data_IF_529222068059
#
_entry.id   IF_529222068059
#
_cell.length_a   1.000
_cell.length_b   1.000
_cell.length_c   1.000
_cell.angle_alpha   90.00
_cell.angle_beta   90.00
_cell.angle_gamma   90.00
#
_symmetry.space_group_name_H-M   'P 1'
#
loop_
_entity.id
_entity.type
_entity.pdbx_description
1 polymer ?
#
# COMPACT_ATOMS: atom_id res chain seq x y z
N UNK A 1 25.02 2.73 13.38
CA UNK A 1 23.97 2.02 13.24
C UNK A 1 22.62 2.58 12.89
N UNK A 2 21.85 2.31 11.70
CA UNK A 2 20.45 2.90 11.54
C UNK A 2 19.85 1.59 10.38
N UNK A 3 19.47 0.75 11.38
CA UNK A 3 18.92 -0.27 10.81
C UNK A 3 17.41 -0.17 11.50
N UNK A 4 16.29 0.57 10.95
CA UNK A 4 15.20 0.62 11.45
C UNK A 4 14.48 1.21 9.78
N UNK A 5 13.37 0.48 9.78
CA UNK A 5 12.66 0.27 8.28
C UNK A 5 10.85 0.24 9.22
N UNK A 6 10.03 1.70 8.77
CA UNK A 6 8.76 1.39 9.09
C UNK A 6 8.30 0.89 7.89
N UNK A 7 7.36 -0.29 8.74
CA UNK A 7 6.53 -1.27 7.84
C UNK A 7 4.62 -0.67 7.93
N UNK A 8 4.05 -1.01 6.97
CA UNK A 8 2.51 -1.08 7.18
C UNK A 8 1.83 0.44 6.93
N UNK A 9 0.98 0.19 7.81
CA UNK A 9 0.21 1.72 8.22
C UNK A 9 1.30 2.88 9.06
N UNK A 10 2.20 2.44 9.49
CA UNK A 10 3.27 3.51 9.88
C UNK A 10 3.95 3.80 8.89
N UNK A 11 4.37 3.75 7.43
CA UNK A 11 4.74 4.00 6.34
C UNK A 11 3.25 4.66 5.66
N UNK A 12 2.53 4.12 5.57
CA UNK A 12 1.85 4.16 4.42
C UNK A 12 0.07 4.49 4.72
N UNK A 13 -0.39 4.65 5.83
CA UNK A 13 -1.56 4.68 6.13
C UNK A 13 -3.04 5.12 5.19
N UNK A 14 -3.42 3.78 4.49
CA UNK A 14 -4.33 3.37 3.45
C UNK A 14 -5.90 3.78 4.26
N UNK A 15 -6.86 4.41 3.21
CA UNK A 15 -8.56 4.53 3.54
C UNK A 15 -8.73 3.31 3.42
N UNK A 16 -9.81 3.34 4.59
CA UNK A 16 -9.90 1.15 4.72
C UNK A 16 -11.40 0.93 3.19
N UNK A 17 -10.98 1.58 2.11
CA UNK A 17 -12.39 1.28 0.92
C UNK A 17 -11.81 -0.08 0.24
N UNK A 18 -11.04 -0.47 -0.07
CA UNK A 18 -10.30 -1.35 -0.72
C UNK A 18 -10.03 -2.58 -0.37
N UNK A 19 -10.10 -2.66 1.38
CA UNK A 19 -10.07 -3.69 1.46
C UNK A 19 -8.68 -4.79 1.84
N UNK A 20 -7.36 -3.74 1.19
CA UNK A 20 -6.12 -4.57 0.60
C UNK A 20 -5.63 -4.19 2.07
N UNK A 21 -5.78 -4.08 2.69
CA UNK A 21 -4.55 -4.06 3.99
C UNK A 21 -3.64 -5.40 4.51
N UNK A 22 -4.59 -6.54 4.74
CA UNK A 22 -3.57 -7.65 4.82
C UNK A 22 -3.20 -8.19 3.65
N UNK A 23 -3.48 -8.02 2.08
CA UNK A 23 -2.42 -7.95 0.66
C UNK A 23 -1.05 -7.01 0.92
N UNK A 24 -1.51 -6.31 1.52
CA UNK A 24 -0.38 -5.53 1.24
C UNK A 24 0.79 -5.77 2.06
N UNK A 25 0.33 -6.48 3.47
CA UNK A 25 1.12 -6.82 4.80
C UNK A 25 2.40 -7.64 3.87
N UNK A 26 1.70 -8.71 3.48
CA UNK A 26 1.62 -9.97 2.98
C UNK A 26 3.11 -9.50 2.03
N UNK A 27 2.79 -8.94 0.89
CA UNK A 27 3.34 -8.37 -0.01
C UNK A 27 4.60 -7.41 0.97
N UNK A 28 4.81 -6.83 1.82
CA UNK A 28 5.97 -6.12 2.15
C UNK A 28 6.87 -7.32 2.83
N UNK A 29 5.84 -7.90 3.68
CA UNK A 29 6.88 -9.15 4.25
C UNK A 29 7.99 -9.78 3.57
N UNK A 30 7.01 -10.47 1.94
CA UNK A 30 7.45 -11.40 0.99
C UNK A 30 8.92 -10.66 0.15
N UNK A 31 8.44 -9.67 0.45
CA UNK A 31 9.41 -7.98 -0.62
C UNK A 31 10.65 -8.19 0.45
N UNK A 32 10.77 -7.65 1.59
CA UNK A 32 11.68 -7.92 2.71
C UNK A 32 12.45 -8.68 2.61
N UNK A 33 12.04 -9.69 2.96
CA UNK A 33 12.59 -10.94 3.05
C UNK A 33 13.64 -11.19 1.69
N UNK A 34 12.98 -11.09 0.64
CA UNK A 34 13.70 -11.39 -0.58
C UNK A 34 14.97 -10.34 -0.40
N UNK A 35 14.93 -9.10 -0.54
CA UNK A 35 15.55 -7.87 -0.27
C UNK A 35 17.01 -8.32 0.88
N UNK A 36 16.48 -9.07 2.03
CA UNK A 36 16.91 -9.16 3.12
C UNK A 36 18.33 -10.30 2.76
N UNK A 37 17.61 -11.57 1.89
CA UNK A 37 18.66 -12.75 1.39
C UNK A 37 19.31 -12.24 0.64
N UNK A 38 19.79 -11.20 0.09
CA UNK A 38 20.96 -10.41 -0.71
C UNK A 38 21.60 -9.79 0.01
N UNK A 39 21.86 -9.57 1.67
CA UNK A 39 22.87 -8.86 2.45
C UNK A 39 23.89 -10.17 2.80
N UNK A 40 25.08 -9.91 2.19
CA UNK A 40 26.16 -10.60 2.43
C UNK A 40 26.58 -10.29 3.54
N UNK A 41 27.01 -8.90 4.38
CA UNK A 41 27.32 -8.44 5.43
C UNK A 41 26.27 -7.52 5.91
N UNK A 42 26.19 -7.17 7.42
CA UNK A 42 25.75 -6.21 8.29
C UNK A 42 25.50 -5.09 7.64
N UNK A 43 26.65 -4.38 6.96
CA UNK A 43 26.62 -2.67 6.58
C UNK A 43 25.81 -2.83 5.04
N UNK A 44 25.60 -3.99 4.75
CA UNK A 44 24.58 -4.12 3.83
C UNK A 44 22.94 -3.66 3.94
N UNK A 45 22.63 -3.94 4.84
CA UNK A 45 21.61 -3.37 5.49
C UNK A 45 20.81 -2.41 4.89
N UNK A 46 21.54 -1.21 5.18
CA UNK A 46 20.81 0.24 4.77
C UNK A 46 20.11 0.29 3.20
N UNK A 47 21.06 -0.33 2.19
CA UNK A 47 21.10 -0.62 0.87
C UNK A 47 19.81 -1.08 0.93
N UNK A 48 19.88 -2.66 1.15
CA UNK A 48 18.53 -3.37 0.78
C UNK A 48 17.15 -3.10 1.26
N UNK A 49 17.54 -2.20 2.49
CA UNK A 49 16.14 -1.38 2.89
C UNK A 49 15.55 -0.14 1.80
N UNK A 50 16.58 0.60 1.43
CA UNK A 50 16.39 1.36 0.13
C UNK A 50 15.64 0.86 -0.83
N UNK A 51 16.41 -0.16 -1.58
CA UNK A 51 15.58 -1.04 -1.99
C UNK A 51 14.46 -1.73 -2.34
N UNK A 52 14.18 -2.23 -0.89
CA UNK A 52 12.80 -2.45 -0.70
C UNK A 52 11.60 -1.63 -0.69
N UNK A 53 12.15 -0.28 -0.12
CA UNK A 53 11.44 0.78 0.05
C UNK A 53 11.03 1.13 -2.05
N UNK A 54 11.93 1.68 -2.35
CA UNK A 54 11.68 1.62 -4.15
C UNK A 54 10.89 0.53 -4.89
N UNK A 55 11.04 -0.58 -4.43
CA UNK A 55 9.98 -1.50 -4.89
C UNK A 55 8.76 -1.58 -4.59
N UNK A 56 8.13 -0.97 -3.39
CA UNK A 56 7.03 -1.13 -2.42
C UNK A 56 6.54 0.51 -2.45
N UNK A 57 7.39 1.53 -2.84
CA UNK A 57 6.69 2.91 -3.22
C UNK A 57 5.25 2.81 -4.17
N UNK A 58 5.61 2.21 -5.01
CA UNK A 58 4.91 2.53 -6.76
C UNK A 58 3.08 1.86 -6.32
N UNK A 59 3.53 0.70 -5.34
CA UNK A 59 2.72 -0.45 -5.06
C UNK A 59 1.55 0.38 -3.79
N UNK A 60 2.00 0.98 -2.79
CA UNK A 60 1.38 2.15 -1.57
C UNK A 60 0.72 2.74 -2.65
N UNK A 61 1.11 3.83 -3.41
CA UNK A 61 0.94 4.99 -4.10
C UNK A 61 -0.88 4.21 -4.84
N UNK A 62 -0.21 3.25 -5.48
CA UNK A 62 -1.52 2.83 -6.51
C UNK A 62 -2.60 2.65 -5.20
N UNK A 63 -2.73 1.90 -4.41
CA UNK A 63 -3.30 1.68 -3.18
C UNK A 63 -4.67 2.56 -2.43
N UNK A 64 -3.49 3.29 -2.66
CA UNK A 64 -4.13 5.02 -1.48
C UNK A 64 -4.83 5.07 -2.75
N UNK A 65 -4.43 5.36 -4.25
CA UNK A 65 -5.05 6.14 -4.90
C UNK A 65 -6.66 6.10 -5.41
N UNK A 66 -6.57 4.24 -4.96
CA UNK A 66 -7.43 3.41 -5.50
C UNK A 66 -8.75 3.62 -4.23
N UNK A 67 -8.09 3.73 -3.22
CA UNK A 67 -9.00 4.05 -1.97
C UNK A 67 -9.68 5.41 -1.90
N UNK A 68 -8.88 6.02 -2.43
CA UNK A 68 -9.20 7.69 -2.77
C UNK A 68 -10.68 7.92 -3.50
N UNK A 69 -10.42 7.13 -4.97
CA UNK A 69 -11.15 7.08 -6.08
C UNK A 69 -12.74 6.54 -5.23
N UNK A 70 -12.31 5.04 -4.50
CA UNK A 70 -13.38 4.13 -4.40
C UNK A 70 -14.53 5.33 -3.34
N UNK A 71 -13.29 6.19 -2.20
CA UNK A 71 -13.87 6.62 -1.37
C UNK A 71 -15.39 7.74 -2.06
N UNK A 72 -14.57 8.53 -2.68
CA UNK A 72 -15.37 9.54 -3.54
C UNK A 72 -16.15 8.91 -4.45
N UNK A 73 -16.71 7.86 -5.07
CA UNK A 73 -17.33 7.22 -5.84
C UNK A 73 -18.58 6.55 -4.53
N UNK A 74 -18.21 6.34 -3.23
CA UNK A 74 -19.09 5.34 -2.19
C UNK A 74 -20.05 6.67 -1.69
N UNK A 75 -18.89 7.76 -1.34
CA UNK A 75 -19.33 8.79 -0.67
C UNK A 75 -20.37 9.86 -1.36
N UNK A 76 -20.29 9.95 -2.31
CA UNK A 76 -21.23 10.92 -3.29
C UNK A 76 -22.51 10.95 -2.50
N UNK A 77 -23.09 12.34 -2.37
CA UNK A 77 -24.44 12.53 -1.78
C UNK A 77 -25.85 11.85 -2.85
N UNK A 78 -26.34 12.07 -2.35
CA UNK A 78 -27.94 11.12 -2.60
C UNK A 78 -28.26 12.00 -3.81
N UNK A 79 -28.74 11.62 -4.47
CA UNK A 79 -29.56 12.36 -6.00
C UNK A 79 -29.16 11.84 -7.62
N UNK A 80 -29.62 12.17 -8.85
CA UNK A 80 -29.07 11.77 -9.80
C UNK A 80 -27.77 10.69 -10.17
N UNK A 81 -26.65 11.49 -9.52
CA UNK A 81 -24.80 11.05 -9.74
C UNK A 81 -25.32 9.43 -8.67
N UNK A 82 -25.63 9.39 -7.97
CA UNK A 82 -25.91 8.34 -6.53
C UNK A 82 -26.52 7.11 -6.97
N UNK A 83 -27.65 7.92 -7.79
CA UNK A 83 -28.24 6.42 -8.68
C UNK A 83 -27.97 5.91 -9.96
N UNK A 84 -27.28 6.94 -10.47
CA UNK A 84 -26.40 6.08 -11.68
C UNK A 84 -25.41 5.51 -11.10
N UNK A 85 -24.33 5.37 -10.38
CA UNK A 85 -23.64 4.54 -9.81
C UNK A 85 -23.88 3.66 -9.12
N UNK A 86 -25.40 3.58 -8.58
CA UNK A 86 -25.87 2.27 -8.07
C UNK A 86 -26.60 1.14 -9.21
N UNK A 87 -26.69 1.99 -10.16
CA UNK A 87 -27.68 0.92 -11.55
C UNK A 87 -26.11 0.52 -12.11
N UNK A 88 -24.93 0.97 -11.85
CA UNK A 88 -23.96 -0.33 -12.32
C UNK A 88 -23.64 -1.40 -11.94
N UNK A 89 -24.28 -1.74 -10.47
CA UNK A 89 -23.68 -2.90 -9.52
C UNK A 89 -25.18 -3.67 -9.33
N UNK A 90 -26.16 -3.52 -10.13
CA UNK A 90 -27.19 -4.28 -10.57
C UNK A 90 -26.76 -5.11 -11.58
#
# INVERSE_FOLDING_TARGET
SRGVVLLGDALHAVLPWVGQEGGIAIEDAATLVECLERVETTDGIPKVLKAFQEIREPRYKLVQERSFIQSKRETVPDGPKQEARDKKFK
#
